data_IF_629383956476
#
_entry.id   IF_629383956476
#
_cell.length_a   1.000
_cell.length_b   1.000
_cell.length_c   1.000
_cell.angle_alpha   90.00
_cell.angle_beta   90.00
_cell.angle_gamma   90.00
#
_symmetry.space_group_name_H-M   'P 1'
#
loop_
_entity.id
_entity.type
_entity.pdbx_description
1 polymer ?
#
# COMPACT_ATOMS: atom_id res chain seq x y z
N UNK A 1 -15.88 2.89 6.16
CA UNK A 1 -15.08 3.19 5.52
C UNK A 1 -14.43 3.97 6.66
N UNK A 2 -12.85 4.06 6.79
CA UNK A 2 -11.79 4.74 7.55
C UNK A 2 -10.77 4.99 6.55
N UNK A 3 -10.22 6.48 6.56
CA UNK A 3 -9.42 7.55 6.19
C UNK A 3 -8.04 6.84 7.02
N UNK A 4 -6.72 6.56 6.43
CA UNK A 4 -5.28 5.88 7.17
C UNK A 4 -5.32 7.04 7.43
N UNK A 5 -4.61 7.64 8.76
CA UNK A 5 -3.71 8.97 9.57
C UNK A 5 -2.63 8.77 8.47
N UNK A 6 -1.98 9.44 8.59
CA UNK A 6 -0.57 9.82 7.82
C UNK A 6 0.62 8.70 8.45
N UNK A 7 0.56 8.65 9.75
CA UNK A 7 1.21 7.86 10.56
C UNK A 7 0.89 5.99 10.37
N UNK A 8 -0.41 5.63 10.10
CA UNK A 8 -0.56 4.54 9.29
C UNK A 8 -0.15 4.31 7.85
N UNK A 9 -0.30 5.38 7.05
CA UNK A 9 0.35 5.29 5.87
C UNK A 9 1.51 5.13 6.06
N UNK A 10 2.44 5.86 6.65
CA UNK A 10 3.74 5.96 6.85
C UNK A 10 4.55 4.34 7.55
N UNK A 11 3.88 4.23 8.43
CA UNK A 11 4.01 3.06 8.71
C UNK A 11 4.21 1.61 8.16
N UNK A 12 3.10 1.64 7.14
CA UNK A 12 2.79 0.51 6.11
C UNK A 12 4.54 0.53 5.37
N UNK A 13 4.67 2.25 4.82
CA UNK A 13 5.29 2.51 4.30
C UNK A 13 6.61 1.98 4.31
N UNK A 14 7.02 2.34 5.93
CA UNK A 14 8.39 2.06 6.59
C UNK A 14 8.57 0.32 6.44
N UNK A 15 7.78 -0.22 6.96
CA UNK A 15 7.55 -1.56 7.17
C UNK A 15 7.99 -2.57 5.55
N UNK A 16 7.16 -2.10 4.55
CA UNK A 16 7.07 -2.84 3.31
C UNK A 16 8.65 -2.03 2.94
N UNK A 17 8.88 -1.14 3.27
CA UNK A 17 10.46 -0.92 2.35
C UNK A 17 11.38 -1.74 3.95
N UNK A 18 11.48 -2.30 5.04
CA UNK A 18 11.93 -3.09 5.58
C UNK A 18 12.21 -4.58 4.32
N UNK A 19 10.60 -4.90 4.30
CA UNK A 19 10.48 -6.30 3.31
C UNK A 19 11.07 -6.44 2.83
N UNK A 20 10.99 -5.38 1.16
CA UNK A 20 11.36 -5.55 -0.07
C UNK A 20 12.66 -4.86 -0.27
N UNK A 21 13.44 -3.81 0.56
CA UNK A 21 14.33 -3.51 0.43
C UNK A 21 14.54 -2.31 -0.28
N UNK A 22 15.61 -1.63 0.24
CA UNK A 22 15.62 0.16 -0.33
C UNK A 22 15.50 0.24 -1.83
N UNK A 23 16.20 -0.44 -2.92
CA UNK A 23 16.07 -0.39 -4.03
C UNK A 23 14.71 -0.69 -4.83
N UNK A 24 13.94 -2.07 -4.03
CA UNK A 24 12.87 -2.07 -4.64
C UNK A 24 11.68 -1.10 -4.04
N UNK A 25 11.70 -0.90 -3.24
CA UNK A 25 11.28 0.42 -2.52
C UNK A 25 11.10 1.51 -3.40
N UNK A 26 12.06 2.38 -3.43
CA UNK A 26 12.24 3.40 -4.50
C UNK A 26 12.26 3.43 -5.72
N UNK A 27 12.63 1.87 -6.74
CA UNK A 27 11.81 1.64 -7.87
C UNK A 27 10.54 1.80 -8.15
N UNK A 28 9.71 0.55 -7.24
CA UNK A 28 8.26 0.39 -7.31
C UNK A 28 7.48 0.94 -6.43
N UNK A 29 7.49 1.36 -5.14
CA UNK A 29 6.58 2.36 -4.40
C UNK A 29 7.05 3.55 -4.10
N UNK A 30 7.95 4.07 -5.26
CA UNK A 30 7.77 5.76 -4.54
C UNK A 30 6.30 6.33 -4.73
N UNK A 31 5.97 7.05 -4.14
CA UNK A 31 5.12 8.01 -4.20
C UNK A 31 3.84 7.04 -4.17
N UNK A 32 4.07 5.97 -3.31
CA UNK A 32 2.61 5.37 -2.88
C UNK A 32 2.07 5.71 -1.72
N UNK A 33 0.40 5.86 -1.56
CA UNK A 33 -0.23 6.00 -0.47
C UNK A 33 -1.50 5.18 -0.32
N UNK A 34 -1.18 4.88 0.94
CA UNK A 34 -2.47 3.86 1.30
C UNK A 34 -3.25 4.90 1.95
N UNK A 35 -4.13 4.73 1.66
CA UNK A 35 -5.29 6.05 1.69
C UNK A 35 -6.26 5.40 2.59
N UNK A 36 -7.47 4.32 2.59
CA UNK A 36 -8.76 4.03 3.41
C UNK A 36 -8.51 2.70 3.12
N UNK A 37 -9.53 2.32 4.52
CA UNK A 37 -9.83 0.62 4.54
C UNK A 37 -11.42 0.62 4.32
N UNK A 38 -12.15 0.10 3.32
CA UNK A 38 -13.67 -0.83 3.35
C UNK A 38 -13.88 -1.76 3.35
N UNK A 39 -14.60 -1.88 5.05
CA UNK A 39 -14.44 -3.43 5.56
C UNK A 39 -13.10 -4.16 5.24
N UNK A 40 -12.87 -5.17 4.89
CA UNK A 40 -11.19 -6.05 4.38
C UNK A 40 -10.40 -5.52 3.55
N UNK A 41 -11.04 -4.20 2.75
CA UNK A 41 -10.05 -3.91 1.08
C UNK A 41 -9.28 -2.66 1.95
N UNK A 42 -8.07 -2.51 1.81
CA UNK A 42 -6.97 -1.83 1.75
C UNK A 42 -6.95 -0.82 0.30
N UNK A 43 -7.38 0.88 -0.07
CA UNK A 43 -7.23 1.41 -1.46
C UNK A 43 -5.61 1.99 -1.27
N UNK A 44 -5.08 1.87 -1.94
CA UNK A 44 -3.72 1.95 -2.09
C UNK A 44 -3.70 3.38 -3.72
N UNK A 45 -2.67 4.09 -4.23
CA UNK A 45 -2.42 4.63 -4.92
C UNK A 45 -1.31 5.31 -5.57
N UNK A 46 -0.89 3.92 -6.48
CA UNK A 46 0.68 4.12 -7.08
C UNK A 46 0.91 4.93 -8.01
N UNK A 47 2.46 6.02 -7.94
CA UNK A 47 2.31 6.64 -8.96
C UNK A 47 2.02 6.59 -10.41
N UNK A 48 2.24 5.21 -10.77
CA UNK A 48 1.53 5.28 -12.39
C UNK A 48 1.01 4.04 -12.67
N UNK A 49 0.71 3.16 -13.90
CA UNK A 49 -0.33 2.18 -14.28
C UNK A 49 0.91 1.04 -13.95
N UNK A 50 2.09 0.78 -14.57
CA UNK A 50 3.00 -0.47 -14.16
C UNK A 50 3.35 -0.48 -13.00
N UNK A 51 3.25 0.87 -12.10
CA UNK A 51 3.91 0.45 -10.56
C UNK A 51 2.57 0.13 -9.88
N UNK A 52 1.18 0.19 -10.27
CA UNK A 52 0.07 0.20 -9.72
C UNK A 52 -0.03 -1.84 -9.70
N UNK A 53 0.38 -1.95 -11.10
CA UNK A 53 0.11 -3.40 -11.58
C UNK A 53 1.18 -4.15 -10.41
N UNK A 54 2.40 -3.85 -10.92
CA UNK A 54 3.55 -4.56 -10.18
C UNK A 54 3.61 -4.47 -8.56
N UNK A 55 2.67 -3.76 -7.95
CA UNK A 55 2.79 -3.57 -6.23
C UNK A 55 1.17 -5.01 -6.55
N UNK A 56 0.54 -4.57 -7.15
CA UNK A 56 -1.16 -5.41 -7.44
C UNK A 56 -0.27 -7.09 -7.14
N UNK A 57 0.61 -7.14 -8.46
CA UNK A 57 0.69 -8.57 -8.69
C UNK A 57 1.73 -9.45 -7.78
N UNK A 58 2.72 -8.48 -7.03
CA UNK A 58 4.04 -9.04 -6.57
C UNK A 58 3.88 -8.69 -5.24
N UNK A 59 3.26 -8.13 -4.73
CA UNK A 59 3.46 -7.55 -3.16
C UNK A 59 1.93 -6.95 -2.34
N UNK A 60 0.82 -7.22 -2.99
CA UNK A 60 -0.85 -7.10 -2.65
C UNK A 60 -0.82 -8.21 -0.68
N UNK A 61 -0.31 -9.47 -0.97
CA UNK A 61 -0.77 -10.31 0.14
C UNK A 61 0.31 -9.67 1.20
N UNK A 62 2.11 -9.05 1.08
CA UNK A 62 2.68 -8.60 1.95
C UNK A 62 1.85 -7.11 2.47
N UNK A 63 1.52 -6.25 1.69
CA UNK A 63 0.99 -5.21 2.03
C UNK A 63 -0.13 -5.60 3.27
N UNK A 64 -0.80 -6.05 2.70
CA UNK A 64 -2.02 -7.03 3.38
C UNK A 64 -2.14 -7.51 4.73
N UNK A 65 -1.24 -8.20 4.86
CA UNK A 65 -0.02 -8.67 6.11
C UNK A 65 0.02 -7.51 7.45
N UNK A 66 0.76 -6.69 6.63
CA UNK A 66 1.35 -5.45 7.34
C UNK A 66 0.85 -4.52 7.84
N UNK A 67 -0.62 -4.39 6.87
CA UNK A 67 -1.58 -3.18 7.30
C UNK A 67 -2.36 -3.78 8.36
N UNK A 68 -2.43 -5.05 8.34
CA UNK A 68 -3.67 -6.15 9.09
C UNK A 68 -3.08 -5.47 10.61
N UNK A 69 -1.29 -5.80 10.68
CA UNK A 69 -1.12 -5.45 12.00
C UNK A 69 -0.68 -4.09 12.50
N UNK A 70 -0.52 -2.83 11.35
CA UNK A 70 -0.80 -1.51 11.78
C UNK A 70 -2.06 -0.71 11.50
N UNK A 71 -3.16 -1.50 11.48
CA UNK A 71 -4.04 -1.14 11.64
C UNK A 71 -4.82 -1.49 12.75
N UNK A 72 -4.28 -2.58 13.47
CA UNK A 72 -5.37 -3.80 14.21
C UNK A 72 -6.27 -4.32 13.47
N UNK A 73 -6.72 -4.75 12.33
CA UNK A 73 -7.71 -4.89 11.93
C UNK A 73 -7.37 -5.90 10.77
N UNK A 74 -8.42 -7.07 9.89
CA UNK A 74 -8.24 -7.56 9.13
C UNK A 74 -8.21 -7.02 7.72
N UNK A 75 -7.15 -7.15 6.73
CA UNK A 75 -7.14 -6.67 5.44
C UNK A 75 -6.79 -8.10 4.72
N UNK A 76 -7.75 -7.97 4.02
CA UNK A 76 -7.31 -9.66 3.27
C UNK A 76 -7.25 -8.93 1.60
N UNK A 77 -7.49 -7.65 0.97
CA UNK A 77 -7.21 -7.47 -0.51
C UNK A 77 -6.94 -6.14 -0.50
N UNK A 78 -6.07 -5.94 -1.09
CA UNK A 78 -5.38 -4.46 -1.63
C UNK A 78 -5.75 -4.21 -3.25
N UNK A 79 -6.14 -3.37 -2.91
CA UNK A 79 -6.62 -1.91 -4.63
C UNK A 79 -5.89 -1.39 -4.33
N UNK A 80 -4.93 -1.37 -5.66
CA UNK A 80 -3.68 -0.45 -6.03
C UNK A 80 -4.36 0.21 -7.17
N UNK A 81 -4.63 1.73 -7.61
CA UNK A 81 -5.15 2.60 -7.93
C UNK A 81 -4.01 3.06 -8.83
N UNK A 82 -3.35 3.50 -10.09
CA UNK A 82 -2.85 4.18 -10.73
C UNK A 82 -3.50 5.89 -10.06
N UNK A 83 -2.42 6.84 -10.21
CA UNK A 83 -2.28 8.19 -9.46
C UNK A 83 -2.85 8.41 -10.93
N UNK A 84 -4.39 9.04 -11.02
CA UNK A 84 -4.57 10.21 -12.17
C UNK A 84 -4.04 11.23 -12.03
N UNK A 85 -3.18 11.91 -12.96
CA UNK A 85 -2.85 13.03 -13.20
C UNK A 85 -4.23 14.03 -13.25
N UNK A 86 -4.60 14.50 -12.01
CA UNK A 86 -5.80 15.50 -12.23
C UNK A 86 -5.31 16.53 -12.39
#
# INVERSE_FOLDING_TARGET
MMKLTLIQDQAIQALMAGIVGAETFDRVFAGIRFDEIEGTMLYAFARHEEAASDIEDSYSSHIAAVASRVLNKPVDVVVVMPKVLQ
#
